data_IF_405832576704
#
_entry.id   IF_405832576704
#
_cell.length_a   1.000
_cell.length_b   1.000
_cell.length_c   1.000
_cell.angle_alpha   90.00
_cell.angle_beta   90.00
_cell.angle_gamma   90.00
#
_symmetry.space_group_name_H-M   'P 1'
#
loop_
_entity.id
_entity.type
_entity.pdbx_description
1 polymer ?
#
# COMPACT_ATOMS: atom_id res chain seq x y z
N UNK A 1 -24.12 -4.91 19.73
CA UNK A 1 -23.11 -3.52 18.98
C UNK A 1 -24.27 -3.31 17.84
N UNK A 2 -24.47 -2.35 17.30
CA UNK A 2 -25.25 -2.29 16.21
C UNK A 2 -24.56 -2.11 14.73
N UNK A 3 -24.31 -2.80 13.95
CA UNK A 3 -24.17 -3.01 12.67
C UNK A 3 -24.12 -1.03 12.15
N UNK A 4 -23.90 -0.01 12.55
CA UNK A 4 -23.99 0.91 11.41
C UNK A 4 -22.94 1.08 10.59
N UNK A 5 -23.41 2.19 8.88
CA UNK A 5 -22.46 2.42 8.30
C UNK A 5 -21.15 2.74 8.75
N UNK A 6 -21.32 3.68 10.07
CA UNK A 6 -19.77 4.70 10.45
C UNK A 6 -19.29 3.38 11.24
N UNK A 7 -19.47 2.65 12.06
CA UNK A 7 -18.58 1.42 12.58
C UNK A 7 -18.11 0.75 11.95
N UNK A 8 -19.05 0.39 10.53
CA UNK A 8 -18.61 -0.63 9.56
C UNK A 8 -17.21 0.27 9.20
N UNK A 9 -17.16 1.48 8.46
CA UNK A 9 -16.68 1.95 7.70
C UNK A 9 -14.99 2.43 9.02
N UNK A 10 -15.31 2.53 10.16
CA UNK A 10 -14.24 2.33 11.24
C UNK A 10 -13.83 0.79 11.07
N UNK A 11 -14.17 0.17 11.24
CA UNK A 11 -13.92 -1.17 11.83
C UNK A 11 -12.42 -1.85 10.66
N UNK A 12 -13.31 -1.36 8.89
CA UNK A 12 -12.47 -1.42 7.48
C UNK A 12 -11.12 -0.47 7.40
N UNK A 13 -11.32 0.86 8.25
CA UNK A 13 -9.99 1.34 8.13
C UNK A 13 -9.28 0.56 8.95
N UNK A 14 -9.69 1.00 10.08
CA UNK A 14 -8.66 -0.28 11.45
C UNK A 14 -8.06 -1.22 10.90
N UNK A 15 -8.69 -2.10 10.77
CA UNK A 15 -8.42 -3.15 9.84
C UNK A 15 -6.90 -3.16 8.44
N UNK A 16 -7.55 -2.78 7.48
CA UNK A 16 -6.28 -1.59 6.46
C UNK A 16 -5.41 -1.24 7.18
N UNK A 17 -5.35 -0.16 7.86
CA UNK A 17 -4.09 0.48 8.94
C UNK A 17 -3.54 -0.37 9.64
N UNK A 18 -4.18 -1.63 10.04
CA UNK A 18 -3.33 -2.77 10.61
C UNK A 18 -2.34 -3.37 9.55
N UNK A 19 -2.87 -3.59 8.39
CA UNK A 19 -2.08 -3.99 7.30
C UNK A 19 -1.01 -3.20 6.62
N UNK A 20 -1.22 -1.62 6.77
CA UNK A 20 -0.02 -1.25 6.83
C UNK A 20 1.25 -0.85 7.66
N UNK A 21 0.43 -1.31 8.86
CA UNK A 21 1.60 -1.25 9.65
C UNK A 21 2.23 -2.37 9.53
N UNK A 22 1.41 -3.69 9.29
CA UNK A 22 2.62 -5.17 9.24
C UNK A 22 3.12 -4.64 7.92
N UNK A 23 2.83 -4.27 6.93
CA UNK A 23 3.85 -3.53 5.69
C UNK A 23 5.52 -2.66 6.33
N UNK A 24 4.77 -2.10 7.07
CA UNK A 24 6.17 -1.02 7.44
C UNK A 24 7.38 -1.74 8.05
N UNK A 25 6.62 -2.80 8.53
CA UNK A 25 7.73 -3.95 9.27
C UNK A 25 8.35 -5.04 8.75
N UNK A 26 8.16 -4.61 7.29
CA UNK A 26 8.85 -5.91 6.43
C UNK A 26 10.58 -5.24 6.22
N UNK A 27 11.68 -6.43 6.52
CA UNK A 27 12.64 -6.08 5.57
C UNK A 27 12.74 -5.49 4.32
N UNK A 28 13.94 -4.13 4.74
CA UNK A 28 14.06 -3.62 3.41
C UNK A 28 15.32 -4.10 2.63
N UNK A 29 15.53 -4.51 1.24
CA UNK A 29 16.46 -5.19 0.54
C UNK A 29 17.32 -4.53 0.83
N UNK A 30 18.72 -4.19 1.13
CA UNK A 30 20.10 -3.73 1.20
C UNK A 30 20.38 -3.21 2.00
N UNK A 31 19.69 -3.06 3.15
CA UNK A 31 19.64 -2.45 4.30
C UNK A 31 20.16 -2.83 5.01
N UNK A 32 21.49 -2.64 5.75
CA UNK A 32 22.53 -3.61 6.77
C UNK A 32 21.79 -3.43 7.87
N UNK A 33 21.15 -2.46 8.02
CA UNK A 33 20.41 -2.60 9.45
C UNK A 33 18.76 -3.15 9.36
N UNK A 34 18.21 -3.26 8.53
CA UNK A 34 17.00 -4.47 8.34
C UNK A 34 17.07 -5.76 7.86
N UNK A 35 18.13 -6.65 7.52
CA UNK A 35 18.18 -7.72 6.96
C UNK A 35 17.36 -8.29 7.77
N UNK A 36 17.06 -9.71 7.28
CA UNK A 36 15.75 -9.85 7.58
C UNK A 36 16.35 -11.24 8.52
N UNK A 37 15.82 -11.01 9.68
CA UNK A 37 15.79 -12.34 10.67
C UNK A 37 14.77 -12.76 11.01
N UNK A 38 15.45 -14.21 11.26
CA UNK A 38 14.70 -15.55 11.31
C UNK A 38 13.30 -15.22 12.34
N UNK A 39 13.70 -14.04 13.16
CA UNK A 39 12.84 -14.59 15.06
C UNK A 39 12.04 -13.46 14.43
N UNK A 40 12.34 -12.18 13.84
CA UNK A 40 11.65 -11.02 13.78
C UNK A 40 10.87 -12.02 12.46
N UNK A 41 10.69 -12.01 11.31
CA UNK A 41 9.79 -12.97 10.33
C UNK A 41 8.98 -13.86 11.28
N UNK A 42 9.58 -14.74 11.52
CA UNK A 42 8.56 -15.53 12.17
C UNK A 42 7.67 -14.86 13.32
N UNK A 43 7.86 -13.74 14.13
CA UNK A 43 6.71 -12.97 15.19
C UNK A 43 6.16 -12.35 13.45
N UNK A 44 6.38 -11.44 12.53
CA UNK A 44 5.71 -11.41 11.84
C UNK A 44 4.57 -12.12 11.47
N UNK A 45 5.16 -13.47 10.90
CA UNK A 45 4.52 -14.39 10.51
C UNK A 45 3.03 -14.49 11.41
N UNK A 46 3.35 -14.96 12.80
CA UNK A 46 1.93 -14.57 14.09
C UNK A 46 1.06 -13.89 14.20
N UNK A 47 1.98 -12.51 13.81
CA UNK A 47 1.04 -11.01 14.22
C UNK A 47 -0.22 -11.15 13.04
N UNK A 48 0.93 -11.72 11.59
CA UNK A 48 -0.37 -12.09 10.45
C UNK A 48 -1.21 -12.80 10.58
N UNK A 49 -1.07 -13.67 11.11
CA UNK A 49 -1.94 -15.26 11.69
C UNK A 49 -2.87 -14.37 12.20
N UNK A 50 -2.33 -13.77 13.25
CA UNK A 50 -3.75 -13.40 14.57
C UNK A 50 -4.34 -12.50 13.42
N UNK A 51 -4.43 -11.47 11.86
CA UNK A 51 -4.88 -10.78 10.92
C UNK A 51 -5.99 -11.32 10.62
N UNK A 52 -5.34 -12.41 9.95
CA UNK A 52 -6.23 -13.55 9.54
C UNK A 52 -7.44 -13.97 10.24
N UNK A 53 -7.04 -14.42 11.51
CA UNK A 53 -8.19 -15.06 12.18
C UNK A 53 -8.97 -13.87 12.44
N UNK A 54 -8.82 -12.18 12.68
CA UNK A 54 -9.59 -11.29 13.01
C UNK A 54 -10.16 -11.19 11.65
N UNK A 55 -10.01 -11.26 10.57
CA UNK A 55 -10.95 -11.31 9.19
C UNK A 55 -11.80 -12.09 9.38
N UNK A 56 -11.83 -13.28 9.58
CA UNK A 56 -12.54 -14.81 10.09
C UNK A 56 -13.93 -14.31 11.06
N UNK A 57 -13.23 -13.78 12.25
CA UNK A 57 -13.78 -13.57 12.98
C UNK A 57 -15.14 -12.19 12.98
N UNK A 58 -14.44 -11.10 12.17
CA UNK A 58 -15.39 -9.98 11.74
C UNK A 58 -16.18 -10.45 10.46
N UNK A 59 -16.23 -11.47 9.80
CA UNK A 59 -17.27 -12.33 8.98
C UNK A 59 -17.97 -13.22 9.51
N UNK A 60 -17.82 -13.61 10.59
CA UNK A 60 -18.37 -14.92 11.17
C UNK A 60 -19.57 -13.86 12.03
N UNK A 61 -19.01 -12.61 12.70
CA UNK A 61 -20.19 -11.92 13.39
C UNK A 61 -21.45 -11.41 12.90
N UNK A 62 -20.72 -10.58 11.40
CA UNK A 62 -21.68 -9.45 10.83
C UNK A 62 -23.05 -10.92 9.79
N UNK A 63 -21.89 -12.47 9.64
CA UNK A 63 -23.12 -13.83 9.07
C UNK A 63 -23.98 -13.93 10.49
N UNK A 64 -23.80 -13.31 11.72
CA UNK A 64 -24.30 -13.81 12.53
C UNK A 64 -25.34 -13.24 13.07
N UNK A 65 -25.29 -11.79 12.81
CA UNK A 65 -26.14 -11.10 13.14
C UNK A 65 -26.77 -10.50 11.84
N UNK A 66 -28.69 -10.62 12.50
CA UNK A 66 -29.96 -11.36 11.22
C UNK A 66 -30.41 -9.86 10.94
N UNK A 67 -29.63 -8.76 11.01
CA UNK A 67 -30.03 -7.36 10.16
C UNK A 67 -29.11 -7.23 9.43
N UNK A 68 -28.97 -8.12 8.34
CA UNK A 68 -28.44 -7.78 7.27
C UNK A 68 -28.89 -6.39 6.28
N UNK A 69 -28.93 -5.42 6.35
CA UNK A 69 -28.65 -4.25 5.74
C UNK A 69 -27.67 -4.21 4.56
N UNK A 70 -28.03 -4.08 3.03
CA UNK A 70 -27.17 -4.25 2.30
C UNK A 70 -25.85 -3.80 2.30
N UNK A 71 -25.69 -2.67 2.84
CA UNK A 71 -24.28 -2.32 3.19
C UNK A 71 -23.35 -3.72 3.67
N UNK A 72 -24.20 -4.24 5.21
CA UNK A 72 -23.32 -5.26 5.88
C UNK A 72 -22.79 -6.86 4.60
N UNK A 73 -23.67 -7.00 3.34
CA UNK A 73 -23.45 -8.15 2.74
C UNK A 73 -21.76 -7.20 2.09
N UNK A 74 -21.89 -6.20 1.80
CA UNK A 74 -20.52 -5.82 1.10
C UNK A 74 -19.02 -5.94 2.08
N UNK A 75 -19.62 -5.03 3.21
CA UNK A 75 -18.87 -5.04 4.16
C UNK A 75 -17.98 -6.49 4.69
N UNK A 76 -18.74 -7.85 4.77
CA UNK A 76 -18.59 -8.69 4.61
C UNK A 76 -17.63 -9.51 3.85
N UNK A 77 -18.04 -9.39 2.33
CA UNK A 77 -17.06 -9.35 1.24
C UNK A 77 -15.70 -8.88 0.65
N UNK A 78 -16.08 -7.39 1.68
CA UNK A 78 -14.58 -6.97 1.81
C UNK A 78 -13.69 -7.30 2.83
N UNK A 79 -14.08 -7.86 3.84
CA UNK A 79 -13.78 -8.77 4.99
C UNK A 79 -13.17 -10.40 3.94
N UNK A 80 -13.66 -10.36 3.77
CA UNK A 80 -13.37 -12.20 2.99
C UNK A 80 -12.38 -11.81 2.05
N UNK A 81 -12.30 -10.87 0.71
CA UNK A 81 -11.44 -10.34 0.36
C UNK A 81 -10.32 -10.26 0.27
N UNK A 82 -10.09 -9.63 1.66
CA UNK A 82 -8.78 -9.30 2.20
C UNK A 82 -8.17 -10.25 2.75
N UNK A 83 -8.76 -11.96 2.74
CA UNK A 83 -8.19 -12.93 3.18
C UNK A 83 -7.04 -13.56 2.19
N UNK A 84 -7.41 -13.46 0.67
CA UNK A 84 -6.89 -13.90 0.03
C UNK A 84 -5.38 -13.54 0.14
N UNK A 85 -5.30 -11.81 -0.51
CA UNK A 85 -3.58 -11.21 -0.13
C UNK A 85 -3.10 -11.19 1.42
N UNK A 86 -3.90 -11.73 2.29
CA UNK A 86 -3.54 -12.42 4.00
C UNK A 86 -2.68 -12.97 3.53
N UNK A 87 -3.12 -14.38 3.07
CA UNK A 87 -2.49 -15.44 2.94
C UNK A 87 -1.29 -15.95 2.17
N UNK A 88 -1.24 -14.93 1.50
CA UNK A 88 -0.48 -14.91 0.30
C UNK A 88 0.67 -14.25 0.89
N UNK A 89 1.02 -13.25 1.99
CA UNK A 89 2.05 -12.63 2.22
C UNK A 89 1.96 -13.38 3.26
N UNK A 90 1.94 -14.41 3.97
CA UNK A 90 1.97 -15.43 5.06
C UNK A 90 3.01 -16.35 4.51
N UNK A 91 2.56 -17.12 3.32
CA UNK A 91 2.97 -17.71 2.57
C UNK A 91 4.77 -16.99 2.17
N UNK A 92 4.46 -16.00 1.53
CA UNK A 92 5.22 -15.62 0.99
C UNK A 92 6.69 -15.24 2.49
N UNK A 93 6.17 -14.99 3.40
CA UNK A 93 6.91 -15.06 4.62
C UNK A 93 7.76 -16.13 5.06
N UNK A 94 6.56 -17.27 5.04
CA UNK A 94 7.23 -18.49 4.99
C UNK A 94 8.36 -19.21 4.46
N UNK A 95 8.05 -18.52 2.93
CA UNK A 95 9.39 -18.71 2.26
C UNK A 95 10.52 -18.31 2.43
N UNK A 96 10.44 -16.91 2.55
CA UNK A 96 11.58 -16.05 3.31
C UNK A 96 12.18 -16.85 4.85
N UNK A 97 11.50 -17.77 5.85
CA UNK A 97 11.80 -18.07 6.94
C UNK A 97 12.86 -19.43 6.53
N UNK A 98 12.39 -20.53 5.20
CA UNK A 98 12.93 -21.13 4.81
C UNK A 98 14.08 -21.09 4.15
N UNK A 99 14.28 -19.99 3.31
CA UNK A 99 15.57 -19.49 3.17
C UNK A 99 16.22 -18.67 4.14
N UNK A 100 16.11 -18.25 4.84
CA UNK A 100 16.76 -17.85 6.64
C UNK A 100 17.29 -19.21 7.27
N UNK A 101 16.58 -20.27 7.06
CA UNK A 101 16.97 -21.40 7.62
C UNK A 101 18.39 -22.43 6.86
N UNK A 102 18.14 -22.48 5.53
CA UNK A 102 19.02 -22.55 4.93
C UNK A 102 20.15 -21.77 4.59
N UNK A 103 20.12 -20.63 4.69
CA UNK A 103 21.36 -19.77 4.72
C UNK A 103 22.11 -20.04 6.46
N UNK A 104 21.34 -20.09 7.29
CA UNK A 104 22.19 -20.46 8.88
C UNK A 104 22.59 -21.39 9.07
N UNK A 105 21.93 -22.81 8.05
CA UNK A 105 22.75 -24.39 8.00
C UNK A 105 23.60 -24.26 7.41
N UNK A 106 23.43 -23.31 6.22
CA UNK A 106 24.86 -23.49 5.01
C UNK A 106 26.21 -22.71 5.30
N UNK A 107 25.92 -22.09 6.35
CA UNK A 107 27.09 -20.70 6.94
C UNK A 107 28.80 -21.16 6.72
N UNK A 108 28.64 -22.61 7.41
CA UNK A 108 30.22 -23.19 7.62
C UNK A 108 30.84 -23.46 5.91
N UNK A 109 29.82 -23.76 5.34
CA UNK A 109 30.19 -23.95 3.41
C UNK A 109 30.28 -22.84 2.43
N UNK A 110 30.19 -21.88 3.31
CA UNK A 110 30.08 -20.49 2.45
C UNK A 110 31.48 -20.43 1.31
N UNK A 111 32.45 -20.70 1.50
CA UNK A 111 33.35 -20.86 0.42
C UNK A 111 33.71 -21.92 -0.72
N UNK A 112 32.78 -22.43 -0.54
CA UNK A 112 32.77 -23.53 -1.50
C UNK A 112 31.89 -23.34 -2.82
N UNK A 113 31.94 -23.77 -3.67
CA UNK A 113 31.60 -23.10 -4.90
C UNK A 113 30.04 -23.16 -4.88
N UNK A 114 29.75 -24.39 -5.05
CA UNK A 114 28.49 -24.82 -5.07
C UNK A 114 27.35 -24.38 -3.93
N UNK A 115 28.01 -24.57 -2.64
CA UNK A 115 27.17 -23.70 -1.20
C UNK A 115 26.82 -22.15 -1.44
N UNK A 116 28.04 -21.36 -2.51
CA UNK A 116 28.28 -20.19 -2.63
C UNK A 116 26.79 -19.54 -3.61
N UNK A 117 27.05 -20.05 -4.52
CA UNK A 117 25.81 -20.43 -5.59
C UNK A 117 24.61 -20.44 -5.38
N UNK A 118 24.21 -21.50 -4.45
CA UNK A 118 23.15 -21.95 -3.63
C UNK A 118 22.57 -20.93 -2.91
N UNK A 119 23.58 -19.82 -1.74
CA UNK A 119 23.70 -19.03 -0.98
C UNK A 119 23.01 -17.95 -1.89
N UNK A 120 23.23 -17.47 -2.68
CA UNK A 120 23.10 -16.14 -3.61
C UNK A 120 21.90 -16.36 -4.13
N UNK A 121 21.45 -18.13 -5.04
CA UNK A 121 19.86 -18.09 -5.06
C UNK A 121 18.70 -18.19 -4.12
N UNK A 122 19.04 -18.37 -2.80
CA UNK A 122 18.41 -17.96 -1.87
C UNK A 122 18.29 -16.77 -1.31
N UNK A 123 19.35 -16.21 -1.08
CA UNK A 123 18.93 -14.69 -1.68
C UNK A 123 18.46 -14.04 -2.01
N UNK A 124 18.41 -14.18 -3.45
CA UNK A 124 17.32 -13.87 -4.53
C UNK A 124 16.00 -14.29 -3.94
N UNK A 125 16.21 -15.08 -3.78
CA UNK A 125 14.10 -16.16 -3.68
C UNK A 125 13.99 -15.12 -1.94
N UNK A 126 14.40 -14.82 -1.15
CA UNK A 126 14.12 -14.19 0.39
C UNK A 126 13.59 -12.44 -0.71
N UNK A 127 14.46 -11.92 -1.08
CA UNK A 127 13.97 -10.62 -1.87
C UNK A 127 12.84 -10.86 -2.43
N UNK A 128 12.75 -11.63 -3.75
CA UNK A 128 11.53 -11.90 -4.05
C UNK A 128 10.12 -12.09 -3.45
N UNK A 129 10.47 -13.06 -2.64
CA UNK A 129 9.62 -13.30 -1.19
C UNK A 129 8.99 -11.79 -0.40
N UNK A 130 9.68 -11.37 -0.26
CA UNK A 130 9.65 -9.93 0.48
C UNK A 130 8.60 -8.92 -0.16
N UNK A 131 9.04 -8.81 -1.12
CA UNK A 131 8.66 -8.22 -2.36
C UNK A 131 7.20 -8.34 -2.60
N UNK A 132 6.83 -9.68 -3.04
CA UNK A 132 5.43 -10.19 -2.84
C UNK A 132 4.75 -10.00 -1.53
N UNK A 133 5.23 -10.15 -0.38
CA UNK A 133 4.88 -9.98 0.78
C UNK A 133 4.46 -8.35 0.73
N UNK A 134 5.35 -7.93 0.69
CA UNK A 134 4.72 -6.54 0.71
C UNK A 134 3.39 -5.85 -0.31
N UNK A 135 3.53 -6.68 -1.74
CA UNK A 135 2.53 -5.98 -2.38
C UNK A 135 1.35 -6.44 -1.86
N UNK A 136 1.60 -8.14 -1.52
CA UNK A 136 0.22 -8.63 -1.14
C UNK A 136 -0.59 -7.81 0.47
N UNK A 137 0.11 -7.49 1.41
CA UNK A 137 -0.11 -6.77 2.09
C UNK A 137 -0.56 -5.52 1.89
N UNK A 138 -0.23 -4.80 1.01
CA UNK A 138 -0.84 -3.66 0.07
C UNK A 138 -1.89 -3.54 -0.47
N UNK A 139 -1.98 -4.42 -1.45
CA UNK A 139 -3.33 -5.03 -1.68
C UNK A 139 -4.59 -5.08 -0.84
N UNK A 140 -4.32 -5.90 -0.08
CA UNK A 140 -4.96 -6.14 1.59
C UNK A 140 -5.71 -4.87 2.45
N UNK A 141 -4.82 -4.03 2.04
CA UNK A 141 -4.51 -2.53 2.91
C UNK A 141 -5.60 -1.53 1.92
N UNK A 142 -5.50 -1.48 0.89
CA UNK A 142 -5.63 -0.86 -0.26
C UNK A 142 -7.26 -1.37 -0.81
N UNK A 143 -7.62 -2.20 -0.76
CA UNK A 143 -8.88 -3.11 -0.76
C UNK A 143 -10.00 -2.75 0.41
N UNK A 144 -9.32 -2.70 1.82
CA UNK A 144 -10.26 -2.43 2.94
C UNK A 144 -10.14 -0.64 2.79
N UNK A 145 -9.44 -0.19 2.24
CA UNK A 145 -9.85 1.51 2.49
C UNK A 145 -10.65 1.90 1.81
N UNK A 146 -10.41 1.40 0.20
CA UNK A 146 -11.06 1.16 -0.80
C UNK A 146 -12.73 1.08 0.17
N UNK A 147 -13.35 0.06 0.26
CA UNK A 147 -14.41 -0.43 1.02
C UNK A 147 -14.71 0.73 1.92
N UNK A 148 -13.88 1.04 2.90
CA UNK A 148 -14.42 1.86 4.17
C UNK A 148 -14.81 3.50 3.52
N UNK A 149 -14.05 3.68 1.88
CA UNK A 149 -14.45 4.90 1.46
C UNK A 149 -15.88 4.85 0.79
N UNK A 150 -16.46 3.75 0.57
CA UNK A 150 -17.53 3.20 -0.19
C UNK A 150 -18.78 3.28 0.52
N UNK A 151 -18.60 2.70 2.23
CA UNK A 151 -19.59 2.79 3.23
C UNK A 151 -19.62 4.65 4.40
N UNK A 152 -18.46 4.50 4.57
CA UNK A 152 -18.76 6.21 4.31
C UNK A 152 -17.95 6.96 3.74
N UNK A 153 -18.40 8.01 2.62
CA UNK A 153 -17.65 8.59 1.69
C UNK A 153 -17.44 9.90 2.35
N UNK A 154 -15.89 10.32 1.89
CA UNK A 154 -15.82 11.15 2.41
C UNK A 154 -16.27 12.98 2.18
N UNK A 155 -16.46 14.09 3.21
CA UNK A 155 -17.44 15.01 2.96
C UNK A 155 -16.82 15.69 1.45
N UNK A 156 -18.20 16.09 1.04
CA UNK A 156 -17.31 16.98 -0.34
C UNK A 156 -16.47 18.08 -0.39
N UNK A 157 -16.24 18.58 1.07
CA UNK A 157 -15.25 19.25 1.19
C UNK A 157 -13.92 18.70 1.81
N UNK A 158 -14.24 17.49 2.25
CA UNK A 158 -12.64 17.29 2.30
C UNK A 158 -12.01 16.36 0.91
N UNK A 159 -13.01 16.16 -0.17
CA UNK A 159 -12.78 15.45 -1.23
C UNK A 159 -12.33 16.50 -2.51
N UNK A 160 -12.92 18.06 -2.18
CA UNK A 160 -12.33 19.20 -2.90
C UNK A 160 -11.12 19.47 -2.25
N UNK A 161 -11.14 19.69 -0.99
CA UNK A 161 -9.63 19.99 -0.68
C UNK A 161 -8.36 18.84 -1.05
N UNK A 162 -8.50 17.66 -1.17
CA UNK A 162 -7.57 16.33 -1.87
C UNK A 162 -7.55 16.91 -3.11
N UNK A 163 -8.67 16.98 -3.76
CA UNK A 163 -7.90 17.36 -5.46
C UNK A 163 -7.96 18.51 -5.66
N UNK A 164 -7.66 19.79 -4.88
CA UNK A 164 -6.52 20.54 -4.62
C UNK A 164 -5.17 20.50 -4.38
N UNK A 165 -5.06 19.59 -3.40
CA UNK A 165 -3.18 19.31 -2.81
C UNK A 165 -2.80 17.91 -4.15
N UNK A 166 -3.59 17.65 -5.09
CA UNK A 166 -3.43 16.54 -5.78
C UNK A 166 -3.13 17.10 -7.20
N UNK A 167 -2.94 18.29 -7.35
CA UNK A 167 -3.40 19.26 -8.32
C UNK A 167 -2.32 19.84 -8.22
N UNK A 168 -0.81 19.60 -8.53
CA UNK A 168 0.54 20.16 -8.71
C UNK A 168 0.16 21.84 -8.96
N UNK A 169 0.86 22.75 -8.23
CA UNK A 169 0.69 24.08 -8.55
C UNK A 169 0.78 24.28 -10.16
N UNK A 170 0.14 25.24 -10.91
CA UNK A 170 0.63 25.58 -12.35
C UNK A 170 1.91 26.35 -12.46
N UNK A 171 2.75 25.55 -12.63
CA UNK A 171 4.20 26.74 -12.81
C UNK A 171 4.24 27.79 -13.52
N UNK A 172 4.62 28.28 -12.41
CA UNK A 172 4.83 29.94 -12.67
C UNK A 172 4.80 30.13 -14.44
N UNK A 173 3.45 30.71 -15.13
CA UNK A 173 3.52 31.27 -16.25
C UNK A 173 4.43 32.31 -16.35
N UNK A 174 5.61 31.82 -17.52
CA UNK A 174 6.71 32.59 -17.79
C UNK A 174 6.45 34.31 -18.72
N UNK A 175 6.58 35.30 -17.65
CA UNK A 175 6.05 36.60 -18.61
C UNK A 175 6.70 36.77 -19.48
N UNK A 176 5.08 37.57 -20.38
CA UNK A 176 5.31 38.12 -21.84
C UNK A 176 6.68 38.31 -22.31
N UNK A 177 7.15 37.97 -23.45
CA UNK A 177 8.50 38.87 -24.33
C UNK A 177 8.16 40.21 -24.57
N UNK A 178 8.84 41.13 -23.86
CA UNK A 178 8.69 42.35 -23.82
C UNK A 178 9.52 42.90 -25.75
N UNK A 179 8.30 43.19 -25.95
CA UNK A 179 8.57 43.74 -28.06
C UNK A 179 9.43 44.92 -28.48
N UNK A 180 10.79 44.98 -28.79
CA UNK A 180 11.67 46.15 -28.63
C UNK A 180 10.65 47.15 -29.52
N UNK A 181 10.57 48.26 -29.91
CA UNK A 181 9.47 49.20 -30.94
C UNK A 181 10.10 49.16 -31.96
N UNK A 182 9.50 48.70 -33.42
CA UNK A 182 10.07 49.92 -34.46
C UNK A 182 9.25 50.92 -34.80
N UNK A 183 10.31 52.32 -35.05
CA UNK A 183 9.80 53.22 -35.36
C UNK A 183 8.91 53.77 -36.71
N UNK A 184 8.02 54.31 -36.37
CA UNK A 184 6.93 54.97 -37.50
C UNK A 184 7.69 55.89 -38.32
N UNK A 185 7.40 56.25 -39.30
CA UNK A 185 8.25 57.12 -40.30
C UNK A 185 7.65 57.86 -40.76
N UNK A 186 7.91 59.58 -40.64
CA UNK A 186 7.14 60.61 -40.75
C UNK A 186 6.58 60.73 -42.35
N UNK A 187 5.73 60.36 -42.42
CA UNK A 187 4.54 61.37 -43.56
C UNK A 187 4.09 62.63 -43.75
N UNK A 188 4.21 63.89 -44.29
CA UNK A 188 3.35 65.28 -44.68
C UNK A 188 2.81 65.50 -45.98
N UNK A 189 1.83 66.57 -45.58
CA UNK A 189 1.16 67.12 -46.75
C UNK A 189 -0.48 66.31 -46.63
N UNK A 190 -1.45 67.55 -46.95
CA UNK A 190 -1.85 68.83 -47.06
C UNK A 190 -2.42 69.60 -46.62
N UNK A 191 -2.24 71.20 -46.83
CA UNK A 191 -2.84 71.75 -47.72
C UNK A 191 -4.39 72.40 -47.64
N UNK A 192 -4.46 73.51 -46.96
CA UNK A 192 -6.27 73.88 -47.29
C UNK A 192 -6.30 74.73 -47.67
N UNK A 193 -7.15 75.56 -48.41
CA UNK A 193 -7.03 77.26 -48.95
C UNK A 193 -8.12 77.94 -48.79
#
# INVERSE_FOLDING_TARGET
>A
MNNTPISDALALRATASTFDAQRGKLPVPGDVHRSPDSVAVARQISELGALISGLGDEVLFRVVDHDQEAHSARVITSFAAAVGPAGEAASALGAVVHQLSFLNQTEHLRDQPDARDAREAAARVTVDALGTADTALREAADSLHAASATVSPPSARLQAARSRSTTAAPAFASPPPTVPGAAAPADRIARGR
#
